data_IF_894844586056
#
_entry.id   IF_894844586056
#
_cell.length_a   1.000
_cell.length_b   1.000
_cell.length_c   1.000
_cell.angle_alpha   90.00
_cell.angle_beta   90.00
_cell.angle_gamma   90.00
#
_symmetry.space_group_name_H-M   'P 1'
#
loop_
_entity.id
_entity.type
_entity.pdbx_description
1 polymer ?
#
# COMPACT_ATOMS: atom_id res chain seq x y z
N UNK A 1 -11.70 -19.29 0.77
CA UNK A 1 -11.02 -18.19 0.76
C UNK A 1 -10.85 -17.79 -0.94
N UNK A 2 -11.62 -16.91 -1.72
CA UNK A 2 -11.89 -16.28 -2.93
C UNK A 2 -11.63 -14.75 -3.20
N UNK A 3 -10.10 -14.63 -3.31
CA UNK A 3 -9.31 -13.47 -3.23
C UNK A 3 -9.66 -12.85 -5.15
N UNK A 4 -9.95 -11.30 -4.98
CA UNK A 4 -10.07 -10.81 -6.38
C UNK A 4 -9.44 -9.39 -6.32
N UNK A 5 -8.87 -9.09 -7.68
CA UNK A 5 -8.36 -7.99 -7.10
C UNK A 5 -8.87 -7.28 -8.40
N UNK A 6 -9.85 -6.04 -8.35
CA UNK A 6 -11.10 -5.33 -8.89
C UNK A 6 -10.19 -3.98 -9.10
N UNK A 7 -9.86 -3.85 -10.48
CA UNK A 7 -9.99 -1.95 -10.91
C UNK A 7 -10.59 -1.06 -10.19
N UNK A 8 -10.45 -0.48 -9.31
CA UNK A 8 -10.82 0.44 -8.71
C UNK A 8 -11.91 1.43 -9.36
N UNK A 9 -13.14 2.06 -9.09
CA UNK A 9 -13.84 2.88 -9.64
C UNK A 9 -14.06 3.88 -8.71
N UNK A 10 -14.72 4.83 -9.28
CA UNK A 10 -14.53 6.37 -7.99
C UNK A 10 -15.52 5.82 -6.72
N UNK A 11 -16.47 4.78 -6.67
CA UNK A 11 -17.18 4.42 -5.55
C UNK A 11 -16.34 3.79 -4.33
N UNK A 12 -15.22 3.31 -5.40
CA UNK A 12 -13.96 2.74 -4.26
C UNK A 12 -13.11 4.01 -3.41
N UNK A 13 -13.27 5.10 -3.73
CA UNK A 13 -12.31 5.99 -2.69
C UNK A 13 -12.59 5.96 -1.20
N UNK A 14 -14.24 5.86 -1.28
CA UNK A 14 -14.67 5.75 0.34
C UNK A 14 -14.17 4.70 1.00
N UNK A 15 -14.52 3.09 0.46
CA UNK A 15 -14.25 1.97 0.77
C UNK A 15 -12.59 2.25 1.67
N UNK A 16 -11.88 3.14 0.18
CA UNK A 16 -10.21 3.02 0.75
C UNK A 16 -9.53 3.90 1.56
N UNK A 17 -10.58 4.83 1.77
CA UNK A 17 -10.04 5.77 2.69
C UNK A 17 -10.95 5.13 4.76
N UNK A 18 -12.10 4.51 4.44
CA UNK A 18 -12.71 3.65 5.65
C UNK A 18 -11.38 2.58 5.99
N UNK A 19 -11.07 1.96 5.15
CA UNK A 19 -10.10 0.76 5.45
C UNK A 19 -8.67 1.18 5.94
N UNK A 20 -8.17 2.27 4.79
CA UNK A 20 -6.63 2.64 5.68
C UNK A 20 -6.85 3.21 7.18
N UNK A 21 -8.32 3.81 7.47
CA UNK A 21 -8.39 4.07 9.13
C UNK A 21 -8.51 2.91 10.18
N UNK A 22 -9.00 2.38 9.70
CA UNK A 22 -9.26 0.54 10.15
C UNK A 22 -7.85 0.09 10.43
N UNK A 23 -6.93 0.21 9.24
CA UNK A 23 -6.03 -0.30 9.35
C UNK A 23 -4.62 0.27 10.14
N UNK A 24 -4.83 1.68 9.93
CA UNK A 24 -4.18 2.63 10.94
C UNK A 24 -4.90 2.13 12.22
N UNK A 25 -5.49 2.25 12.81
CA UNK A 25 -5.89 1.66 14.02
C UNK A 25 -5.54 0.24 14.62
N UNK A 26 -5.42 -0.49 13.82
CA UNK A 26 -4.95 -2.05 13.91
C UNK A 26 -3.45 -2.05 14.06
N UNK A 27 -2.36 -1.55 12.64
CA UNK A 27 -1.17 -2.12 12.34
C UNK A 27 -0.11 -0.72 13.31
N UNK A 28 -0.90 0.55 12.90
CA UNK A 28 -0.26 1.83 13.39
C UNK A 28 -0.06 2.29 14.18
N UNK A 29 -1.12 1.94 15.43
CA UNK A 29 -0.96 1.98 16.85
C UNK A 29 0.12 2.03 17.59
N UNK A 30 0.86 3.05 17.76
CA UNK A 30 1.99 3.27 18.77
C UNK A 30 3.67 3.35 17.33
N UNK A 31 3.14 3.49 16.30
CA UNK A 31 4.23 3.90 15.27
C UNK A 31 3.47 5.61 14.90
N UNK A 32 2.17 5.92 14.49
CA UNK A 32 2.04 7.14 14.49
C UNK A 32 1.18 7.63 15.99
N UNK A 33 1.18 8.27 15.99
CA UNK A 33 0.85 9.47 17.30
C UNK A 33 -0.92 9.03 16.98
N UNK A 34 -1.46 8.66 18.95
CA UNK A 34 -2.66 8.47 19.06
C UNK A 34 -3.78 9.58 18.30
N UNK A 35 -3.27 10.86 17.98
CA UNK A 35 -3.73 11.82 17.69
C UNK A 35 -3.81 11.69 15.96
N UNK A 36 -2.74 11.66 15.52
CA UNK A 36 -3.05 11.02 14.07
C UNK A 36 -4.16 10.49 13.79
N UNK A 37 -3.85 9.30 14.37
CA UNK A 37 -4.89 8.40 13.80
C UNK A 37 -6.28 8.55 14.41
N UNK A 38 -6.83 9.61 15.90
CA UNK A 38 -7.93 9.76 16.11
C UNK A 38 -8.64 10.65 15.19
N UNK A 39 -7.93 11.88 14.86
CA UNK A 39 -8.05 12.62 14.39
C UNK A 39 -7.86 12.66 12.79
N UNK A 40 -8.25 11.49 12.31
CA UNK A 40 -8.66 11.36 10.91
C UNK A 40 -9.88 11.91 10.00
N UNK A 41 -8.82 12.27 8.70
CA UNK A 41 -10.23 13.07 8.00
C UNK A 41 -10.51 12.00 6.58
N UNK A 42 -11.75 11.74 6.99
CA UNK A 42 -12.11 10.95 5.94
C UNK A 42 -12.03 11.70 4.74
N UNK A 43 -12.57 12.56 4.54
CA UNK A 43 -13.39 13.38 3.43
C UNK A 43 -12.03 13.67 2.76
N UNK A 44 -10.78 14.14 3.36
CA UNK A 44 -9.60 14.66 2.35
C UNK A 44 -8.75 13.34 2.21
N UNK A 45 -8.85 11.96 2.74
CA UNK A 45 -8.60 10.86 2.22
C UNK A 45 -9.57 10.45 1.14
N UNK A 46 -10.47 10.18 1.27
CA UNK A 46 -11.22 10.09 0.20
C UNK A 46 -11.22 11.15 -1.03
N UNK A 47 -10.98 12.19 -0.88
CA UNK A 47 -10.86 13.17 -1.77
C UNK A 47 -9.07 12.64 -2.82
N UNK A 48 -8.26 12.31 -1.99
CA UNK A 48 -7.11 12.03 -2.24
C UNK A 48 -7.12 10.85 -3.08
N UNK A 49 -7.70 9.52 -2.57
CA UNK A 49 -8.13 8.76 -3.05
C UNK A 49 -8.55 8.30 -4.67
N UNK A 50 -9.36 9.55 -4.35
CA UNK A 50 -10.17 9.71 -6.14
C UNK A 50 -9.92 10.50 -7.09
N UNK A 51 -8.68 11.32 -6.11
CA UNK A 51 -7.85 11.88 -7.56
C UNK A 51 -6.90 11.10 -8.11
N UNK A 52 -6.16 10.23 -7.15
CA UNK A 52 -5.37 8.98 -7.70
C UNK A 52 -6.08 8.13 -8.50
N UNK A 53 -7.34 7.71 -8.59
CA UNK A 53 -8.27 7.12 -9.22
C UNK A 53 -8.67 7.11 -10.36
N UNK A 54 -8.70 8.43 -10.76
CA UNK A 54 -9.25 9.64 -11.97
C UNK A 54 -7.35 9.90 -12.28
N UNK A 55 -6.41 9.82 -11.93
CA UNK A 55 -5.51 9.89 -12.62
C UNK A 55 -4.63 8.57 -13.62
N UNK A 56 -4.42 8.31 -14.94
CA UNK A 56 -4.21 7.35 -15.85
C UNK A 56 -2.81 7.05 -15.65
N UNK A 57 -2.30 7.68 -14.46
CA UNK A 57 -0.30 7.12 -14.16
C UNK A 57 -0.45 6.40 -12.73
N UNK A 58 -1.35 5.90 -12.18
CA UNK A 58 -2.05 5.60 -10.88
C UNK A 58 -2.97 4.18 -11.30
N UNK A 59 -2.66 2.84 -11.03
CA UNK A 59 -3.10 1.86 -11.14
C UNK A 59 -3.66 1.50 -9.61
N UNK A 60 -4.92 1.18 -9.62
CA UNK A 60 -5.41 1.27 -8.14
C UNK A 60 -6.20 0.01 -7.87
N UNK A 61 -6.26 -0.91 -7.18
CA UNK A 61 -7.11 -2.27 -6.89
C UNK A 61 -7.30 -2.25 -5.71
N UNK A 62 -8.96 -2.93 -5.60
CA UNK A 62 -9.47 -3.15 -4.47
C UNK A 62 -9.05 -4.63 -4.19
N UNK A 63 -8.95 -5.05 -3.13
CA UNK A 63 -8.81 -7.01 -2.93
C UNK A 63 -9.85 -7.21 -2.07
N UNK A 64 -10.99 -7.84 -2.62
CA UNK A 64 -11.91 -8.39 -2.12
C UNK A 64 -11.82 -9.80 -1.91
N UNK A 65 -12.68 -10.58 -0.84
CA UNK A 65 -13.21 -12.00 -0.37
C UNK A 65 -14.53 -11.64 -0.39
N UNK A 66 -14.65 -12.86 -1.49
CA UNK A 66 -16.27 -12.96 -2.18
C UNK A 66 -17.14 -11.76 -1.44
N UNK A 67 -16.57 -11.19 -2.57
CA UNK A 67 -16.95 -9.13 -2.41
C UNK A 67 -17.06 -8.42 -1.27
N UNK A 68 -16.54 -8.63 -0.33
CA UNK A 68 -16.52 -7.99 0.74
C UNK A 68 -14.97 -7.50 0.62
N UNK A 69 -14.68 -5.85 0.32
CA UNK A 69 -13.51 -5.31 0.81
C UNK A 69 -12.22 -5.92 1.93
N UNK A 70 -11.45 -6.16 1.71
CA UNK A 70 -10.05 -6.43 2.76
C UNK A 70 -9.18 -5.89 2.88
N UNK A 71 -9.09 -4.90 1.02
CA UNK A 71 -7.32 -4.05 0.97
C UNK A 71 -7.80 -3.07 0.14
N UNK A 72 -6.48 -2.87 -0.11
CA UNK A 72 -6.43 -2.21 -1.57
C UNK A 72 -4.71 -2.07 -1.71
N UNK A 73 -4.39 -2.15 -2.98
CA UNK A 73 -3.45 -1.69 -3.03
C UNK A 73 -3.41 -0.70 -4.68
N UNK A 74 -2.12 0.38 -4.85
CA UNK A 74 -1.96 0.97 -5.99
C UNK A 74 -0.78 1.02 -5.76
N UNK A 75 0.02 1.83 -7.21
CA UNK A 75 1.14 1.83 -8.06
C UNK A 75 1.24 2.96 -8.78
N UNK A 76 1.92 4.01 -8.89
CA UNK A 76 2.29 4.64 -9.64
C UNK A 76 3.05 4.68 -10.91
N UNK A 77 3.00 4.61 -12.28
CA UNK A 77 3.63 4.69 -13.51
C UNK A 77 3.85 5.99 -13.58
N UNK A 78 5.20 6.14 -13.75
CA UNK A 78 6.11 7.12 -14.32
C UNK A 78 7.15 6.79 -15.47
N UNK A 79 8.28 7.26 -15.20
CA UNK A 79 9.69 7.00 -15.89
C UNK A 79 10.03 5.44 -15.11
N UNK A 80 9.50 5.47 -13.80
CA UNK A 80 9.61 4.73 -12.74
C UNK A 80 8.30 3.82 -12.36
N UNK A 81 8.38 2.78 -11.85
CA UNK A 81 6.98 1.99 -10.93
C UNK A 81 7.17 2.25 -9.20
N UNK A 82 6.08 2.66 -8.76
CA UNK A 82 5.95 3.12 -7.52
C UNK A 82 5.37 1.99 -6.57
N UNK A 83 5.18 1.88 -5.69
CA UNK A 83 4.01 1.13 -5.19
C UNK A 83 3.58 2.31 -4.13
N UNK A 84 2.34 2.34 -4.12
CA UNK A 84 2.07 4.05 -3.08
C UNK A 84 1.63 3.07 -2.00
N UNK A 85 1.14 2.21 -2.29
CA UNK A 85 0.06 1.81 -0.87
C UNK A 85 -0.31 0.34 -1.06
N UNK A 86 -0.48 -0.61 -0.12
CA UNK A 86 -0.44 -1.98 0.13
C UNK A 86 -1.23 -2.43 1.22
N UNK A 87 -2.66 -2.00 1.60
CA UNK A 87 -3.02 -2.47 2.94
C UNK A 87 -4.09 -3.41 2.93
N UNK A 88 -3.65 -4.13 4.03
CA UNK A 88 -4.79 -5.77 4.18
C UNK A 88 -5.05 -5.52 5.47
N UNK A 89 -6.23 -5.93 5.54
CA UNK A 89 -7.43 -6.19 7.43
C UNK A 89 -6.12 -7.09 7.75
N UNK A 90 -5.71 -7.10 9.26
CA UNK A 90 -5.34 -7.97 10.17
C UNK A 90 -5.35 -9.32 9.79
N UNK A 91 -7.01 -9.44 9.78
CA UNK A 91 -7.47 -11.12 9.88
C UNK A 91 -6.87 -11.55 8.73
N UNK A 92 -6.66 -10.70 7.66
CA UNK A 92 -6.20 -11.48 6.05
C UNK A 92 -5.42 -11.32 5.84
N UNK A 93 -4.15 -11.00 6.71
CA UNK A 93 -2.61 -10.99 6.81
C UNK A 93 -1.78 -11.89 6.97
N UNK A 94 -0.90 -12.36 6.37
CA UNK A 94 -0.11 -13.90 6.00
C UNK A 94 -0.49 -14.74 5.47
N UNK A 95 -1.87 -14.43 4.55
CA UNK A 95 -2.48 -15.45 3.54
C UNK A 95 -1.97 -15.40 2.05
N UNK A 96 -0.61 -14.98 2.07
CA UNK A 96 -0.65 -14.91 0.91
C UNK A 96 -0.96 -13.75 -0.56
N UNK A 97 -1.61 -12.95 0.10
CA UNK A 97 -2.61 -11.88 -0.74
C UNK A 97 -1.37 -11.07 -1.24
N UNK A 98 -0.84 -10.32 -0.40
CA UNK A 98 0.58 -9.52 -0.63
C UNK A 98 1.44 -10.49 -1.67
N UNK A 99 1.66 -11.67 -1.15
CA UNK A 99 2.58 -11.74 -2.75
C UNK A 99 1.73 -11.80 -3.95
N UNK A 100 0.19 -12.03 -4.22
CA UNK A 100 -0.23 -12.22 -4.93
C UNK A 100 -0.54 -10.87 -5.70
N UNK A 101 -0.76 -9.90 -4.66
CA UNK A 101 -0.17 -8.57 -5.07
C UNK A 101 0.98 -7.73 -5.88
N UNK A 102 1.95 -8.76 -5.25
CA UNK A 102 3.29 -7.84 -5.92
C UNK A 102 3.81 -8.91 -7.32
N UNK A 103 3.22 -10.10 -7.69
CA UNK A 103 3.11 -11.00 -8.77
C UNK A 103 2.55 -10.43 -10.07
N UNK A 104 1.13 -9.59 -9.53
CA UNK A 104 0.23 -8.30 -10.16
C UNK A 104 1.55 -7.79 -10.90
N UNK A 105 2.25 -6.78 -9.88
CA UNK A 105 2.99 -5.41 -9.76
C UNK A 105 4.14 -6.00 -11.00
N UNK A 106 4.55 -6.89 -10.95
CA UNK A 106 5.96 -7.77 -11.86
C UNK A 106 5.62 -7.92 -13.12
N UNK A 107 4.03 -8.47 -13.09
CA UNK A 107 3.99 -8.70 -14.51
C UNK A 107 3.28 -8.08 -15.21
N UNK A 108 3.09 -6.70 -14.94
CA UNK A 108 3.04 -5.34 -15.07
C UNK A 108 4.21 -4.90 -15.53
N UNK A 109 5.54 -4.79 -14.80
CA UNK A 109 6.44 -4.15 -15.07
C UNK A 109 7.25 -5.05 -16.26
N UNK A 110 7.03 -6.37 -16.36
CA UNK A 110 7.32 -6.89 -17.52
C UNK A 110 6.84 -6.82 -18.76
N UNK A 111 5.97 -6.61 -18.93
CA UNK A 111 4.85 -5.86 -20.07
C UNK A 111 5.22 -4.53 -20.45
N UNK A 112 5.82 -3.99 -19.79
CA UNK A 112 5.92 -2.51 -20.01
C UNK A 112 7.15 -2.04 -19.87
N UNK A 113 8.51 -3.03 -19.90
CA UNK A 113 9.59 -2.78 -19.95
C UNK A 113 10.82 -2.48 -18.76
N UNK A 114 9.60 -2.40 -17.48
CA UNK A 114 10.37 -2.00 -16.48
C UNK A 114 11.38 -3.46 -15.64
N UNK A 115 12.29 -2.91 -15.09
CA UNK A 115 13.27 -4.36 -14.65
C UNK A 115 13.44 -3.92 -13.03
N UNK A 116 12.53 -2.58 -12.69
CA UNK A 116 12.95 -2.71 -11.53
C UNK A 116 11.43 -1.62 -10.48
N UNK A 117 11.18 -1.88 -9.53
CA UNK A 117 9.98 -1.10 -8.85
C UNK A 117 10.50 -1.33 -7.89
N UNK A 118 10.14 0.09 -6.75
CA UNK A 118 10.15 0.53 -5.46
C UNK A 118 9.02 0.78 -4.54
N UNK A 119 9.00 1.24 -3.19
CA UNK A 119 7.86 1.38 -2.49
C UNK A 119 9.04 1.65 -1.32
N UNK A 120 8.05 2.75 -0.90
CA UNK A 120 8.69 3.09 0.94
C UNK A 120 8.08 2.36 1.72
N UNK A 121 8.49 2.14 3.16
CA UNK A 121 7.88 1.48 4.17
C UNK A 121 8.44 2.59 5.24
N UNK A 122 7.62 2.78 6.69
CA UNK A 122 7.79 3.22 7.61
C UNK A 122 9.08 2.61 7.92
N UNK A 123 10.14 3.47 9.02
CA UNK A 123 11.10 2.63 9.51
C UNK A 123 10.81 1.36 10.76
N UNK A 124 9.73 1.99 11.64
CA UNK A 124 9.28 1.52 12.74
C UNK A 124 8.50 0.19 12.31
N UNK A 125 8.07 -0.09 10.87
CA UNK A 125 7.07 -1.29 10.91
C UNK A 125 7.47 -2.27 10.73
N UNK A 126 7.96 -3.46 11.61
CA UNK A 126 9.09 -4.20 11.10
C UNK A 126 8.18 -5.07 10.23
N UNK A 127 6.87 -5.19 10.59
CA UNK A 127 6.12 -6.64 10.07
C UNK A 127 6.38 -6.48 8.21
N UNK A 128 5.90 -4.96 7.88
CA UNK A 128 6.32 -4.67 6.68
C UNK A 128 7.50 -4.84 6.00
N UNK A 129 8.65 -4.52 6.73
CA UNK A 129 10.30 -4.78 6.62
C UNK A 129 10.23 -6.34 6.19
N UNK A 130 9.49 -6.99 6.90
CA UNK A 130 10.21 -8.23 6.76
C UNK A 130 9.69 -9.30 5.80
N UNK A 131 7.93 -8.41 5.31
CA UNK A 131 7.22 -8.95 4.03
C UNK A 131 8.10 -8.65 2.70
N UNK A 132 8.55 -7.06 2.63
CA UNK A 132 9.03 -6.55 1.41
C UNK A 132 10.72 -7.34 1.27
N UNK A 133 11.46 -7.54 2.43
CA UNK A 133 12.88 -8.72 2.36
C UNK A 133 12.08 -10.15 1.93
N UNK A 134 11.22 -10.50 2.02
CA UNK A 134 10.61 -12.30 1.76
C UNK A 134 10.53 -11.47 -0.04
N UNK A 135 9.65 -10.84 -0.20
CA UNK A 135 9.37 -10.54 -1.32
C UNK A 135 10.49 -9.81 -2.34
N UNK A 136 11.81 -10.36 -1.94
CA UNK A 136 13.02 -9.96 -2.75
C UNK A 136 13.63 -8.56 -2.86
N UNK A 137 12.68 -7.60 -1.67
CA UNK A 137 13.44 -6.10 -1.60
C UNK A 137 14.68 -5.76 -0.50
N UNK A 138 15.58 -5.16 -1.23
CA UNK A 138 16.36 -4.41 -0.72
C UNK A 138 16.13 -3.31 -0.45
N UNK A 139 17.01 -2.65 0.50
CA UNK A 139 16.94 -1.15 1.22
C UNK A 139 17.89 -0.58 0.38
N UNK A 140 17.03 0.48 -0.22
CA UNK A 140 18.27 1.76 -0.85
C UNK A 140 18.40 2.65 -0.35
N UNK A 141 17.32 3.54 0.78
CA UNK A 141 17.69 4.57 1.04
C UNK A 141 16.95 4.07 2.38
N UNK A 142 17.61 5.10 3.83
CA UNK A 142 16.76 5.20 4.62
C UNK A 142 16.82 6.79 5.00
N UNK A 143 15.79 7.35 5.58
CA UNK A 143 15.07 8.70 5.77
C UNK A 143 14.75 8.57 6.94
N UNK A 144 15.56 8.19 8.26
CA UNK A 144 14.77 8.14 9.75
C UNK A 144 15.97 9.68 10.52
N UNK A 145 14.99 9.33 12.24
CA UNK A 145 15.84 10.29 12.83
C UNK A 145 15.18 11.31 13.03
N UNK A 146 13.94 11.40 12.32
CA UNK A 146 12.60 12.41 12.72
C UNK A 146 12.08 12.38 13.82
N UNK A 147 11.58 13.42 14.70
CA UNK A 147 10.75 13.99 15.78
C UNK A 147 9.74 13.04 15.85
N UNK A 148 8.83 12.97 14.46
CA UNK A 148 7.77 12.25 14.25
C UNK A 148 8.17 11.28 13.44
N UNK A 149 7.67 9.68 14.01
CA UNK A 149 8.03 8.55 13.86
C UNK A 149 7.26 7.94 12.43
N UNK A 150 6.26 9.04 12.18
CA UNK A 150 5.52 8.97 10.96
C UNK A 150 6.48 9.64 9.28
N UNK A 151 7.58 10.30 10.07
CA UNK A 151 8.27 10.67 8.56
C UNK A 151 9.23 9.83 8.73
N UNK A 152 9.53 8.76 9.48
CA UNK A 152 10.40 7.76 9.54
C UNK A 152 10.49 7.01 8.25
N UNK A 153 11.48 7.02 6.90
CA UNK A 153 10.94 6.02 5.72
C UNK A 153 12.23 5.24 5.72
N UNK A 154 11.95 3.75 5.12
CA UNK A 154 12.70 3.22 4.37
C UNK A 154 12.09 3.06 2.98
N UNK A 155 13.16 3.10 1.71
CA UNK A 155 12.71 2.57 0.27
C UNK A 155 13.42 1.48 -0.01
N UNK A 156 12.75 0.26 -0.34
CA UNK A 156 13.04 -0.99 -0.96
C UNK A 156 13.02 -0.88 -2.04
N UNK A 157 14.05 -1.54 -3.23
CA UNK A 157 13.63 -1.58 -4.02
C UNK A 157 13.88 -3.51 -4.73
N UNK A 158 12.86 -3.57 -5.67
CA UNK A 158 12.66 -5.10 -6.26
C UNK A 158 13.25 -5.26 -7.88
N UNK A 159 13.51 -6.44 -8.07
CA UNK A 159 13.54 -6.83 -9.37
C UNK A 159 12.52 -7.49 -9.61
N UNK A 160 12.59 -6.83 -11.34
CA UNK A 160 11.14 -7.70 -11.46
C UNK A 160 11.38 -9.14 -12.06
#
# INVERSE_FOLDING_TARGET
>A
MTVEFILANEDAAKIMAELRHEIWCTTYRGIYSDERIDNYDYEEHRQRDLQRIQDSSYHVYLITNVDEPIGYFNFLTTETVYIQSLYIRQEYQRQGIGKQAFALIREYCRAHGFEKFTCNCNSHNYSAQNFYRSMGGTIIKRNEGHADKYDDQITFEFCV
#
